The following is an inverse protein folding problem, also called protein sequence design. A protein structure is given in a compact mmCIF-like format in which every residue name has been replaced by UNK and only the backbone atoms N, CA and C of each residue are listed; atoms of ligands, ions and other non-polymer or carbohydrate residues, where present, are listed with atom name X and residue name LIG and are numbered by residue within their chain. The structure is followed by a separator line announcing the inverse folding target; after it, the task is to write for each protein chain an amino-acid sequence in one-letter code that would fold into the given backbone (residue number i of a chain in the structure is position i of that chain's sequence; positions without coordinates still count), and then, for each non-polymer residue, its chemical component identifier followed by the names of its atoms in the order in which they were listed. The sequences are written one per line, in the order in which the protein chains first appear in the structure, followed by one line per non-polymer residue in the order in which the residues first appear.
data_IF_787723752908
#
_entry.id   IF_787723752908
#
_cell.length_a   1.000
_cell.length_b   1.000
_cell.length_c   1.000
_cell.angle_alpha   90.00
_cell.angle_beta   90.00
_cell.angle_gamma   90.00
#
_symmetry.space_group_name_H-M   'P 1'
#
loop_
_entity.id
_entity.type
_entity.pdbx_description
1 polymer ?
#
# COMPACT_ATOMS: atom_id res chain seq x y z
N UNK A 1 -13.49 -9.90 41.76
CA UNK A 1 -12.80 -9.75 39.86
C UNK A 1 -13.73 -10.28 39.12
N UNK A 2 -13.97 -9.46 38.03
CA UNK A 2 -14.59 -10.29 36.88
C UNK A 2 -13.98 -11.39 36.44
N UNK A 3 -14.70 -12.32 35.89
CA UNK A 3 -14.18 -13.62 35.29
C UNK A 3 -14.02 -13.14 33.79
N UNK A 4 -14.53 -12.63 33.06
CA UNK A 4 -14.39 -12.37 31.61
C UNK A 4 -13.54 -11.35 31.38
N UNK A 5 -12.91 -11.98 30.06
CA UNK A 5 -11.40 -11.34 29.79
C UNK A 5 -11.77 -9.69 29.02
N UNK A 6 -12.76 -9.49 28.85
CA UNK A 6 -12.99 -8.27 28.34
C UNK A 6 -13.62 -6.86 28.50
N UNK A 7 -14.37 -7.24 30.24
CA UNK A 7 -14.45 -6.45 31.66
C UNK A 7 -14.00 -6.00 32.59
N UNK A 8 -13.72 -5.17 32.92
CA UNK A 8 -13.41 -3.81 33.99
C UNK A 8 -14.81 -4.12 34.92
N UNK A 9 -14.67 -4.09 36.08
CA UNK A 9 -15.48 -4.46 37.13
C UNK A 9 -14.77 -3.22 38.06
N UNK A 10 -15.13 -2.13 38.64
CA UNK A 10 -15.00 -0.84 39.20
C UNK A 10 -15.62 -1.25 40.17
N UNK A 11 -14.29 -1.26 41.29
CA UNK A 11 -14.71 -1.86 42.82
C UNK A 11 -15.32 -1.11 43.78
N UNK A 12 -15.46 0.52 43.57
CA UNK A 12 -16.33 1.08 44.29
C UNK A 12 -17.59 1.03 43.62
N UNK A 13 -18.45 1.46 42.53
CA UNK A 13 -19.55 1.67 41.91
C UNK A 13 -20.03 0.53 41.69
N UNK A 14 -19.31 -0.85 41.10
CA UNK A 14 -19.82 -2.09 40.57
C UNK A 14 -19.87 -1.87 38.91
N UNK A 15 -19.36 -0.46 38.28
CA UNK A 15 -20.00 -0.19 37.14
C UNK A 15 -19.45 -1.16 36.13
N UNK A 16 -19.65 -1.57 34.67
CA UNK A 16 -18.87 -2.20 34.33
C UNK A 16 -18.46 -1.48 33.01
N UNK A 17 -17.09 -1.49 32.53
CA UNK A 17 -16.37 -1.22 31.42
C UNK A 17 -15.83 -2.16 30.14
N UNK A 18 -15.76 -1.89 29.05
CA UNK A 18 -15.12 -2.97 27.84
C UNK A 18 -13.91 -2.96 28.16
N UNK A 19 -12.74 -3.46 28.13
CA UNK A 19 -11.19 -3.30 28.43
C UNK A 19 -11.09 -2.83 26.85
N UNK A 20 -11.67 -3.02 25.68
CA UNK A 20 -11.57 -2.20 24.45
C UNK A 20 -12.01 -0.99 24.27
N UNK A 21 -13.12 -0.39 24.80
CA UNK A 21 -13.69 0.61 25.08
C UNK A 21 -12.74 1.64 24.71
N UNK A 22 -13.10 2.75 23.45
CA UNK A 22 -12.19 3.40 22.72
C UNK A 22 -10.81 2.79 22.80
N UNK A 23 -10.48 1.67 22.07
CA UNK A 23 -9.53 1.33 21.78
C UNK A 23 -9.82 0.76 19.91
N UNK A 24 -8.58 0.91 19.36
CA UNK A 24 -8.70 0.13 17.63
C UNK A 24 -9.09 -0.94 18.21
N UNK A 25 -9.48 -1.75 19.02
CA UNK A 25 -10.11 -3.13 19.11
C UNK A 25 -11.57 -3.26 19.80
N UNK A 26 -12.51 -2.35 19.80
CA UNK A 26 -13.56 -2.03 20.29
C UNK A 26 -14.38 -2.65 19.35
N UNK A 27 -14.37 -2.78 18.00
CA UNK A 27 -15.46 -3.70 17.10
C UNK A 27 -14.86 -4.68 17.14
N UNK A 28 -13.85 -5.13 17.11
CA UNK A 28 -13.37 -6.15 16.51
C UNK A 28 -13.93 -7.84 17.13
N UNK A 29 -14.52 -7.31 18.76
CA UNK A 29 -15.81 -8.34 19.17
C UNK A 29 -14.75 -9.76 19.23
N UNK A 30 -13.45 -10.20 19.40
CA UNK A 30 -12.36 -11.23 19.91
C UNK A 30 -11.78 -11.06 20.53
N UNK A 31 -11.61 -12.56 21.37
CA UNK A 31 -10.73 -12.61 22.18
C UNK A 31 -9.40 -12.12 22.15
N UNK A 32 -9.19 -11.27 23.49
CA UNK A 32 -7.66 -10.36 22.94
C UNK A 32 -6.71 -11.38 22.57
N UNK A 33 -6.35 -12.50 23.60
CA UNK A 33 -5.17 -13.53 23.34
C UNK A 33 -5.23 -13.88 21.39
N UNK A 34 -6.44 -14.10 20.92
CA UNK A 34 -6.54 -14.62 19.94
C UNK A 34 -6.30 -13.61 18.60
N UNK A 35 -6.58 -12.57 18.95
CA UNK A 35 -6.15 -10.99 17.97
C UNK A 35 -4.34 -11.28 18.32
N UNK A 36 -4.12 -10.96 19.02
CA UNK A 36 -2.92 -10.71 19.74
C UNK A 36 -1.84 -11.82 19.24
N UNK A 37 -1.91 -13.05 19.09
CA UNK A 37 -1.54 -14.07 18.03
C UNK A 37 -1.81 -13.64 16.98
N UNK A 38 -2.60 -13.61 16.07
CA UNK A 38 -2.75 -13.34 14.83
C UNK A 38 -1.94 -12.18 14.46
N UNK A 39 -1.69 -11.47 15.37
CA UNK A 39 -0.96 -9.64 14.93
C UNK A 39 0.63 -9.96 15.10
N UNK A 40 0.34 -10.62 16.16
CA UNK A 40 2.12 -11.06 16.01
C UNK A 40 2.63 -11.69 15.23
N UNK A 41 2.10 -13.09 14.80
CA UNK A 41 2.05 -14.18 13.75
C UNK A 41 2.04 -13.31 12.19
N UNK A 42 1.52 -12.28 12.06
CA UNK A 42 1.85 -11.41 11.10
C UNK A 42 2.78 -10.77 10.37
N UNK A 43 2.93 -10.27 11.89
CA UNK A 43 4.62 -9.03 12.05
C UNK A 43 5.71 -10.05 11.16
N UNK A 44 5.75 -11.44 12.61
CA UNK A 44 6.68 -12.35 12.01
C UNK A 44 6.78 -12.84 10.92
N UNK A 45 5.53 -13.14 9.89
CA UNK A 45 5.96 -13.47 8.54
C UNK A 45 6.31 -12.67 7.38
N UNK A 46 5.57 -11.34 8.12
CA UNK A 46 6.24 -10.44 6.75
C UNK A 46 7.45 -10.01 5.98
N UNK A 47 7.77 -10.43 4.70
CA UNK A 47 6.88 -9.39 3.84
C UNK A 47 5.49 -10.66 3.73
N UNK A 48 5.82 -11.95 3.97
CA UNK A 48 4.35 -12.69 3.98
C UNK A 48 3.08 -12.27 4.30
N UNK A 49 1.96 -12.94 3.61
CA UNK A 49 0.80 -12.91 4.61
C UNK A 49 0.63 -13.66 4.94
N UNK A 50 -0.22 -13.37 6.14
CA UNK A 50 -1.08 -14.87 7.24
C UNK A 50 -2.51 -15.48 6.42
N UNK A 51 -2.32 -15.99 5.85
CA UNK A 51 -3.77 -16.50 4.84
C UNK A 51 -4.94 -17.32 6.47
N UNK A 52 -5.93 -16.87 5.47
CA UNK A 52 -6.99 -17.54 6.26
C UNK A 52 -6.78 -18.82 6.11
N UNK A 53 -6.42 -19.65 5.59
CA UNK A 53 -6.20 -21.65 6.03
C UNK A 53 -4.75 -21.35 6.61
N UNK A 54 -4.08 -20.72 6.48
CA UNK A 54 -3.30 -21.20 7.97
C UNK A 54 -3.49 -20.58 8.90
N UNK A 55 -4.41 -19.69 9.29
CA UNK A 55 -5.45 -19.25 10.27
C UNK A 55 -6.27 -20.87 11.27
N UNK A 56 -6.89 -20.85 10.37
CA UNK A 56 -7.74 -22.67 10.40
C UNK A 56 -6.86 -23.89 10.91
N UNK A 57 -5.57 -23.95 10.35
CA UNK A 57 -4.63 -24.73 10.69
C UNK A 57 -4.02 -24.49 12.05
N UNK A 58 -3.49 -23.29 12.20
CA UNK A 58 -3.06 -22.87 13.64
C UNK A 58 -4.17 -22.84 14.82
N UNK A 59 -4.96 -22.29 14.47
CA UNK A 59 -6.32 -22.19 15.74
C UNK A 59 -7.09 -23.61 15.51
N UNK A 60 -7.23 -24.72 15.13
CA UNK A 60 -8.41 -25.38 14.66
C UNK A 60 -9.31 -24.74 14.48
N UNK A 61 -9.31 -23.95 13.87
CA UNK A 61 -10.89 -23.36 13.74
C UNK A 61 -11.57 -24.15 12.01
N UNK A 62 -12.75 -23.35 12.21
CA UNK A 62 -13.62 -23.87 10.62
C UNK A 62 -13.43 -22.76 9.45
N UNK A 63 -13.28 -23.18 8.83
CA UNK A 63 -13.41 -22.12 7.28
C UNK A 63 -13.42 -20.82 7.51
N UNK A 64 -15.14 -20.55 7.74
CA UNK A 64 -15.34 -19.56 7.72
C UNK A 64 -15.04 -18.27 9.31
N UNK A 65 -14.94 -19.19 10.86
CA UNK A 65 -14.32 -18.31 11.22
C UNK A 65 -12.89 -18.23 11.03
N UNK A 66 -11.76 -18.60 10.38
CA UNK A 66 -10.41 -18.35 9.42
C UNK A 66 -11.01 -16.98 8.99
N UNK A 67 -11.37 -17.45 7.89
CA UNK A 67 -12.12 -15.58 7.31
C UNK A 67 -12.54 -14.74 7.79
N UNK A 68 -13.29 -15.08 8.91
CA UNK A 68 -13.45 -13.68 9.68
C UNK A 68 -12.34 -13.56 10.50
N UNK A 69 -12.02 -14.12 11.04
CA UNK A 69 -10.21 -13.56 11.68
C UNK A 69 -9.63 -12.87 10.60
N UNK A 70 -9.30 -13.33 9.53
CA UNK A 70 -8.42 -12.46 8.34
C UNK A 70 -8.89 -11.14 8.42
N UNK A 71 -10.24 -11.17 8.08
CA UNK A 71 -11.06 -9.90 7.79
C UNK A 71 -11.01 -8.73 8.90
N UNK A 72 -11.11 -9.28 10.03
CA UNK A 72 -10.82 -8.53 11.09
C UNK A 72 -9.46 -7.79 11.56
N UNK A 73 -8.65 -8.78 11.14
CA UNK A 73 -7.38 -8.60 10.82
C UNK A 73 -7.29 -7.17 10.02
N UNK A 74 -7.61 -7.45 8.73
CA UNK A 74 -7.28 -6.65 7.82
C UNK A 74 -8.09 -5.23 7.97
N UNK A 75 -8.96 -5.28 8.82
CA UNK A 75 -10.22 -3.87 9.19
C UNK A 75 -8.89 -3.39 10.10
N UNK A 76 -8.71 -3.88 10.88
CA UNK A 76 -7.66 -3.49 12.08
C UNK A 76 -6.15 -2.92 11.48
N UNK A 77 -5.73 -2.95 10.52
CA UNK A 77 -4.52 -2.91 9.60
C UNK A 77 -4.54 -1.80 8.96
N UNK A 78 -5.87 -1.68 8.15
CA UNK A 78 -6.28 -0.98 7.47
C UNK A 78 -6.60 0.58 8.30
N UNK A 79 -7.34 0.39 9.58
CA UNK A 79 -7.02 1.70 10.31
C UNK A 79 -5.90 2.01 10.82
N UNK A 80 -5.13 1.58 10.77
CA UNK A 80 -3.42 2.14 10.98
C UNK A 80 -2.94 2.59 9.96
N UNK A 81 -3.10 2.79 8.62
CA UNK A 81 -2.70 3.45 7.67
C UNK A 81 -2.50 4.92 7.53
N UNK A 82 -3.67 5.76 8.23
CA UNK A 82 -3.82 7.32 8.83
C UNK A 82 -2.48 7.28 9.56
N UNK A 83 -2.57 6.76 10.73
CA UNK A 83 -1.77 6.85 11.43
C UNK A 83 0.17 6.39 11.13
N UNK A 84 0.24 5.61 10.24
CA UNK A 84 1.47 5.66 9.68
C UNK A 84 1.60 6.94 8.54
N UNK A 85 0.82 7.33 7.61
CA UNK A 85 1.02 8.63 6.74
C UNK A 85 1.00 9.72 7.81
N UNK A 86 0.64 9.61 9.39
CA UNK A 86 1.10 10.69 9.93
C UNK A 86 2.52 10.80 10.26
N UNK A 87 2.97 9.36 10.63
CA UNK A 87 4.03 9.65 11.31
C UNK A 87 5.28 9.45 10.06
N UNK A 88 5.02 9.19 8.74
CA UNK A 88 5.79 9.48 7.88
C UNK A 88 5.65 11.03 7.99
N UNK A 89 4.75 12.06 7.66
CA UNK A 89 4.52 13.02 7.32
C UNK A 89 5.63 13.49 8.90
N UNK A 90 5.80 13.39 9.68
CA UNK A 90 6.75 14.29 10.95
C UNK A 90 8.24 13.91 10.47
N UNK A 91 8.57 12.58 10.20
CA UNK A 91 9.61 12.21 9.64
C UNK A 91 10.17 13.38 8.40
N UNK A 92 9.06 13.10 7.67
CA UNK A 92 9.96 14.17 6.46
C UNK A 92 10.11 15.28 6.72
N UNK A 93 8.90 15.92 7.03
CA UNK A 93 8.72 17.18 7.55
C UNK A 93 10.11 17.60 8.36
N UNK A 94 10.65 16.90 9.57
CA UNK A 94 11.93 16.94 10.44
C UNK A 94 12.87 16.90 9.32
N UNK A 95 12.69 16.02 8.84
CA UNK A 95 14.09 15.41 7.49
C UNK A 95 14.61 17.11 6.54
N UNK A 96 13.23 17.32 6.04
CA UNK A 96 13.12 18.73 4.96
C UNK A 96 12.95 19.93 5.83
N UNK A 97 12.80 20.24 6.93
CA UNK A 97 12.39 21.35 7.16
C UNK A 97 13.30 22.38 6.85
N UNK A 98 13.06 23.51 5.63
CA UNK A 98 13.61 24.76 4.85
C UNK A 98 14.55 23.73 4.37
N UNK A 99 14.70 22.75 3.53
CA UNK A 99 15.49 22.45 2.56
C UNK A 99 14.82 22.19 1.17
N UNK A 100 15.48 22.74 0.55
CA UNK A 100 14.84 22.62 -0.83
C UNK A 100 16.02 22.12 -1.65
N UNK A 101 15.25 21.02 -2.74
CA UNK A 101 16.55 20.24 -3.53
C UNK A 101 17.05 21.46 -4.96
N UNK A 102 18.06 21.33 -5.25
CA UNK A 102 19.12 22.14 -6.16
C UNK A 102 18.31 21.93 -7.53
N UNK A 103 17.78 23.13 -8.12
CA UNK A 103 16.98 23.16 -9.46
C UNK A 103 18.01 22.20 -10.45
N UNK A 104 19.52 21.77 -10.36
CA UNK A 104 20.07 21.04 -11.13
C UNK A 104 21.40 20.70 -10.25
N UNK A 105 22.60 19.59 -11.06
CA UNK A 105 23.59 19.35 -10.61
C UNK A 105 23.38 17.76 -10.18
N UNK A 106 24.11 17.17 -9.51
CA UNK A 106 24.14 15.61 -8.43
C UNK A 106 23.73 16.33 -6.65
N UNK A 107 22.53 15.13 -6.97
CA UNK A 107 21.56 15.00 -6.01
C UNK A 107 22.21 14.28 -4.84
N UNK A 108 22.84 13.58 -5.17
CA UNK A 108 23.52 11.84 -3.81
C UNK A 108 24.07 12.67 -2.84
N UNK A 109 24.88 13.58 -2.80
CA UNK A 109 25.51 14.27 -1.97
C UNK A 109 24.42 15.23 -0.83
N UNK A 110 23.53 15.56 -0.98
CA UNK A 110 22.21 16.64 -0.79
C UNK A 110 20.96 15.97 -0.46
N UNK A 111 21.08 14.34 -0.60
CA UNK A 111 19.79 13.34 -0.43
C UNK A 111 20.22 12.40 0.48
N UNK A 112 21.53 12.28 0.98
CA UNK A 112 22.52 10.97 1.51
C UNK A 112 22.44 11.26 3.28
N UNK A 113 21.59 10.30 3.94
CA UNK A 113 20.65 9.85 5.29
C UNK A 113 19.54 10.49 4.91
N UNK A 114 18.85 11.11 4.39
CA UNK A 114 17.36 11.60 4.26
C UNK A 114 16.41 10.77 3.48
N UNK A 115 15.85 11.29 4.01
CA UNK A 115 14.32 9.91 3.22
C UNK A 115 13.32 10.90 2.27
N UNK A 116 14.10 10.10 1.10
CA UNK A 116 13.17 10.46 -0.48
C UNK A 116 11.50 9.60 -0.37
N UNK A 117 10.85 10.10 -0.86
CA UNK A 117 9.70 9.64 -1.01
C UNK A 117 9.80 9.24 -2.84
N UNK A 118 9.86 7.60 -3.24
CA UNK A 118 9.74 7.28 -4.03
C UNK A 118 8.53 6.40 -4.69
N UNK A 119 8.03 7.19 -6.03
CA UNK A 119 6.76 6.34 -6.45
C UNK A 119 6.71 5.80 -7.43
N UNK A 120 5.93 4.96 -8.07
CA UNK A 120 5.52 4.13 -9.25
C UNK A 120 4.57 3.39 -9.17
N UNK A 121 3.93 2.57 -9.98
CA UNK A 121 2.54 2.03 -10.61
C UNK A 121 3.15 0.67 -10.58
N UNK A 122 2.49 -0.14 -9.93
CA UNK A 122 2.42 -2.03 -10.36
C UNK A 122 1.53 -2.72 -10.91
N UNK A 123 1.26 -3.21 -11.76
CA UNK A 123 0.35 -4.28 -12.16
C UNK A 123 0.49 -5.92 -11.54
N UNK A 124 -0.33 -5.99 -10.64
CA UNK A 124 -0.25 -7.27 -9.83
C UNK A 124 -1.46 -8.44 -10.07
N UNK A 125 -1.08 -9.47 -10.08
CA UNK A 125 -2.12 -10.67 -11.02
C UNK A 125 -2.24 -10.14 -12.31
N UNK A 126 -1.40 -9.75 -13.32
CA UNK A 126 -1.76 -9.53 -15.00
C UNK A 126 -2.04 -10.70 -15.67
N UNK A 127 -3.30 -9.77 -16.48
CA UNK A 127 -3.70 -10.94 -17.53
C UNK A 127 -2.62 -11.57 -18.46
N UNK A 128 -2.29 -12.82 -18.40
CA UNK A 128 -1.55 -13.70 -18.81
C UNK A 128 -2.20 -14.31 -19.79
N UNK A 129 -1.61 -14.56 -21.01
CA UNK A 129 -2.19 -15.13 -22.45
C UNK A 129 -3.01 -16.32 -21.78
N UNK A 130 -2.76 -16.94 -20.65
CA UNK A 130 -3.58 -18.18 -20.26
C UNK A 130 -4.76 -17.79 -19.89
N UNK A 131 -4.64 -16.52 -18.46
CA UNK A 131 -6.01 -16.00 -18.36
C UNK A 131 -6.78 -15.32 -19.55
N UNK A 132 -5.75 -14.90 -20.71
CA UNK A 132 -6.97 -14.38 -21.81
C UNK A 132 -7.37 -15.02 -23.10
N UNK A 133 -7.36 -17.10 -22.27
CA UNK A 133 -7.60 -17.37 -22.98
C UNK A 133 -6.82 -17.95 -24.17
N UNK A 134 -5.84 -17.87 -24.50
CA UNK A 134 -4.68 -17.22 -25.18
C UNK A 134 -4.87 -16.47 -26.31
N UNK A 135 -5.84 -15.60 -26.22
CA UNK A 135 -6.05 -14.43 -27.14
C UNK A 135 -4.43 -13.57 -27.01
N UNK A 136 -4.16 -12.80 -28.30
CA UNK A 136 -3.66 -11.12 -27.95
C UNK A 136 -4.44 -10.53 -27.24
N UNK A 137 -3.65 -9.68 -26.16
CA UNK A 137 -4.02 -8.72 -25.66
C UNK A 137 -4.37 -7.71 -26.71
N UNK A 138 -5.75 -7.01 -26.54
CA UNK A 138 -6.05 -5.80 -28.12
C UNK A 138 -5.18 -4.86 -27.87
N UNK A 139 -4.82 -3.80 -29.45
CA UNK A 139 -3.48 -2.78 -28.77
C UNK A 139 -3.93 -1.91 -27.84
N UNK A 140 -4.47 -2.05 -26.20
CA UNK A 140 -4.03 -1.11 -25.74
C UNK A 140 -2.45 -1.05 -24.53
N UNK A 141 -1.45 -0.25 -25.44
CA UNK A 141 -0.45 -0.12 -24.79
C UNK A 141 -0.64 0.49 -23.63
N UNK A 142 0.17 0.19 -22.44
CA UNK A 142 0.29 0.57 -21.05
C UNK A 142 0.01 -0.83 -19.64
N UNK A 143 0.36 -0.30 -18.65
CA UNK A 143 0.09 -0.79 -16.98
C UNK A 143 -1.31 -1.52 -17.41
N UNK A 144 -2.34 -0.28 -17.44
CA UNK A 144 -3.70 -0.49 -17.31
C UNK A 144 -4.14 -1.44 -17.74
N UNK A 145 -4.12 -2.05 -18.94
CA UNK A 145 -4.52 -3.14 -20.33
C UNK A 145 -3.81 -4.01 -19.38
N UNK A 146 -2.87 -4.29 -18.56
CA UNK A 146 -2.58 -5.57 -18.08
C UNK A 146 -3.53 -6.28 -16.95
N UNK A 147 -4.55 -5.63 -16.35
CA UNK A 147 -5.00 -6.21 -15.25
C UNK A 147 -6.72 -6.00 -15.77
N UNK A 148 -6.89 -6.27 -17.40
CA UNK A 148 -7.71 -6.43 -18.05
C UNK A 148 -7.75 -7.27 -19.04
N UNK A 149 -8.89 -8.24 -19.15
CA UNK A 149 -9.35 -9.49 -20.16
C UNK A 149 -9.48 -8.16 -21.24
N UNK A 150 -9.64 -9.19 -22.94
CA UNK A 150 -10.17 -8.55 -23.92
C UNK A 150 -11.31 -8.79 -23.89
N UNK A 151 -12.27 -8.20 -24.61
CA UNK A 151 -13.44 -7.83 -24.49
C UNK A 151 -13.91 -9.14 -24.85
N UNK A 152 -13.83 -9.82 -25.89
CA UNK A 152 -14.48 -11.21 -26.29
C UNK A 152 -14.42 -12.56 -25.11
N UNK A 153 -12.91 -12.34 -24.72
CA UNK A 153 -12.96 -12.86 -22.96
C UNK A 153 -13.40 -12.79 -21.84
N UNK A 154 -13.48 -11.06 -21.78
CA UNK A 154 -14.46 -10.84 -20.46
C UNK A 154 -15.70 -10.83 -20.96
N UNK A 155 -16.84 -11.08 -21.78
CA UNK A 155 -17.79 -11.21 -22.58
C UNK A 155 -17.89 -12.72 -22.04
N UNK A 156 -17.14 -13.74 -22.01
CA UNK A 156 -17.38 -15.03 -22.34
C UNK A 156 -17.30 -15.32 -20.69
N UNK A 157 -16.55 -14.84 -20.05
CA UNK A 157 -16.24 -14.99 -18.57
C UNK A 157 -17.13 -14.18 -17.68
N UNK A 158 -17.65 -13.18 -18.31
CA UNK A 158 -18.70 -12.72 -17.37
C UNK A 158 -18.10 -11.53 -16.11
N UNK A 159 -16.68 -11.48 -16.91
CA UNK A 159 -15.40 -10.22 -16.15
C UNK A 159 -14.91 -9.93 -16.60
N UNK A 160 -14.22 -8.31 -16.65
CA UNK A 160 -13.00 -7.78 -17.50
C UNK A 160 -12.10 -7.50 -16.55
N UNK A 161 -12.33 -7.26 -15.28
CA UNK A 161 -10.59 -7.08 -14.63
C UNK A 161 -10.46 -7.95 -14.21
N UNK A 162 -9.59 -8.31 -13.91
CA UNK A 162 -8.79 -9.97 -13.42
C UNK A 162 -7.28 -9.65 -12.50
N UNK A 163 -7.09 -8.62 -12.55
CA UNK A 163 -5.61 -7.22 -12.06
C UNK A 163 -6.19 -6.00 -11.02
N UNK A 164 -5.05 -6.11 -10.33
CA UNK A 164 -4.73 -4.74 -9.50
C UNK A 164 -3.82 -3.81 -10.27
N UNK A 165 -4.15 -2.51 -10.28
CA UNK A 165 -2.98 -1.44 -10.56
C UNK A 165 -2.61 -1.00 -8.77
N UNK A 166 -1.82 -1.19 -8.63
CA UNK A 166 -1.05 -0.80 -7.37
C UNK A 166 -0.23 0.82 -7.72
N UNK A 167 -0.47 1.56 -6.95
CA UNK A 167 0.12 2.88 -6.73
C UNK A 167 1.01 2.52 -5.11
N UNK A 168 2.72 3.10 -5.44
CA UNK A 168 3.61 2.24 -4.26
C UNK A 168 4.35 3.75 -4.20
N UNK A 169 3.93 3.82 -2.96
CA UNK A 169 4.68 5.18 -2.38
C UNK A 169 5.85 4.34 -1.35
N UNK A 170 7.20 4.70 -1.34
CA UNK A 170 8.38 4.37 -0.80
C UNK A 170 9.15 4.83 -0.32
N UNK A 171 9.51 5.21 0.96
CA UNK A 171 11.17 5.26 1.66
C UNK A 171 12.03 4.39 1.88
N UNK A 172 13.15 5.07 1.81
CA UNK A 172 14.42 3.93 1.81
C UNK A 172 14.25 3.08 2.75
N UNK A 173 14.08 2.32 3.38
CA UNK A 173 14.12 1.39 4.93
C UNK A 173 13.01 1.96 5.71
N UNK A 174 12.11 2.50 5.16
CA UNK A 174 10.93 3.42 6.12
C UNK A 174 9.88 2.71 5.73
N UNK A 175 8.62 3.17 5.87
CA UNK A 175 7.05 2.39 5.16
C UNK A 175 7.07 2.64 3.83
N UNK A 176 6.12 1.16 3.35
CA UNK A 176 5.20 1.81 2.48
C UNK A 176 4.22 1.83 2.11
N UNK A 177 3.66 2.59 1.11
CA UNK A 177 1.51 3.17 1.03
C UNK A 177 1.86 2.53 -0.15
N UNK A 178 0.36 1.30 0.06
CA UNK A 178 -0.15 0.78 -1.70
C UNK A 178 -1.53 1.33 -1.32
N UNK A 179 -1.72 1.70 -3.38
CA UNK A 179 -2.98 2.04 -2.75
C UNK A 179 -3.78 1.32 -4.37
N UNK A 180 -4.59 0.56 -4.23
CA UNK A 180 -5.43 0.47 -5.41
C UNK A 180 -5.57 1.48 -6.14
N UNK A 181 -5.78 1.99 -7.54
CA UNK A 181 -6.29 2.63 -7.99
C UNK A 181 -6.98 1.57 -9.83
N UNK A 182 -7.62 2.74 -10.36
CA UNK A 182 -8.21 2.00 -11.42
C UNK A 182 -7.96 2.28 -12.54
N UNK A 183 -6.73 3.01 -12.81
CA UNK A 183 -5.83 3.68 -13.57
C UNK A 183 -4.71 4.49 -13.10
N UNK A 184 -3.59 4.81 -14.31
CA UNK A 184 -2.59 6.17 -14.09
C UNK A 184 -3.18 7.08 -14.43
N UNK A 185 -4.01 7.93 -14.55
CA UNK A 185 -4.45 9.32 -15.14
C UNK A 185 -4.34 10.30 -13.92
N UNK A 186 -4.31 11.73 -13.89
CA UNK A 186 -3.28 12.38 -13.06
C UNK A 186 -4.66 12.77 -12.18
N UNK A 187 -6.27 12.39 -12.78
CA UNK A 187 -7.16 12.21 -11.77
C UNK A 187 -7.05 11.47 -10.65
N UNK A 188 -6.76 10.10 -10.65
CA UNK A 188 -6.65 8.80 -9.82
C UNK A 188 -5.58 8.95 -9.01
N UNK A 189 -4.25 9.81 -9.55
CA UNK A 189 -2.82 9.45 -8.72
C UNK A 189 -2.94 10.78 -7.56
N UNK A 190 -2.74 12.10 -8.33
CA UNK A 190 -2.46 12.89 -7.85
C UNK A 190 -3.39 12.99 -6.04
N UNK A 191 -4.59 12.77 -5.77
CA UNK A 191 -5.10 12.49 -4.40
C UNK A 191 -4.62 11.82 -3.47
N UNK A 192 -3.37 10.61 -3.94
CA UNK A 192 -2.86 10.19 -3.30
C UNK A 192 -1.76 10.76 -2.29
N UNK A 193 -1.29 11.31 -3.35
CA UNK A 193 -0.01 12.64 -2.75
C UNK A 193 -0.33 13.42 -1.50
N UNK A 194 -2.15 13.78 -1.42
CA UNK A 194 -2.25 15.14 -0.72
C UNK A 194 -1.76 14.97 0.82
N UNK A 195 -1.48 13.88 1.55
CA UNK A 195 -0.88 13.62 2.93
C UNK A 195 0.68 14.22 2.45
N UNK A 196 1.38 14.11 1.55
CA UNK A 196 2.69 14.41 1.87
C UNK A 196 2.65 15.72 2.02
N UNK A 197 4.20 16.22 2.73
CA UNK A 197 4.20 18.09 2.43
C UNK A 197 4.58 18.60 1.43
N UNK A 198 4.74 19.73 0.43
CA UNK A 198 5.03 19.97 -0.39
C UNK A 198 6.46 19.97 -0.77
N UNK A 199 6.99 20.28 -0.20
CA UNK A 199 8.69 20.91 0.16
C UNK A 199 9.15 19.40 -0.26
N UNK A 200 8.57 18.27 0.18
CA UNK A 200 9.48 16.95 0.17
C UNK A 200 9.55 16.01 -1.06
N UNK A 201 11.01 15.61 -1.34
CA UNK A 201 11.39 14.89 -2.10
C UNK A 201 10.87 14.20 -3.11
N UNK A 202 9.96 13.43 -4.32
CA UNK A 202 9.64 13.08 -4.42
C UNK A 202 10.17 12.45 -5.93
N UNK A 203 10.67 11.13 -6.26
CA UNK A 203 10.99 10.82 -7.49
C UNK A 203 10.17 9.44 -8.01
N UNK A 204 10.53 9.62 -9.30
CA UNK A 204 9.60 8.84 -10.21
C UNK A 204 10.45 8.07 -11.82
N UNK A 205 9.66 7.41 -12.15
CA UNK A 205 9.89 6.73 -13.98
C UNK A 205 8.77 8.39 -14.08
N UNK A 206 9.65 8.32 -15.58
CA UNK A 206 8.82 9.17 -16.27
C UNK A 206 7.27 9.02 -16.41
N UNK A 207 6.20 9.52 -16.57
CA UNK A 207 4.94 9.05 -16.21
C UNK A 207 4.07 10.49 -15.86
N UNK A 208 4.61 10.88 -14.85
CA UNK A 208 3.93 12.19 -14.12
C UNK A 208 4.36 13.55 -14.27
N UNK A 209 4.74 13.78 -15.02
CA UNK A 209 5.20 15.12 -15.39
C UNK A 209 4.37 16.30 -14.94
N UNK A 210 2.94 16.13 -14.71
CA UNK A 210 2.08 16.99 -13.95
C UNK A 210 2.34 17.64 -12.49
N UNK A 211 3.02 16.16 -11.93
CA UNK A 211 3.53 16.65 -10.53
C UNK A 211 4.37 17.79 -10.15
N UNK A 212 5.86 18.06 -11.50
CA UNK A 212 6.43 19.13 -11.43
C UNK A 212 5.62 20.48 -10.86
N UNK A 213 4.04 20.60 -11.16
CA UNK A 213 3.57 22.05 -10.95
C UNK A 213 3.09 22.05 -9.64
N UNK A 214 3.01 20.96 -8.65
CA UNK A 214 2.46 20.92 -7.32
C UNK A 214 3.77 20.12 -6.47
N UNK A 215 4.52 20.06 -6.93
CA UNK A 215 6.07 19.77 -5.85
C UNK A 215 7.09 19.95 -6.71
N UNK A 216 7.58 20.92 -6.12
CA UNK A 216 9.12 21.63 -7.00
C UNK A 216 9.97 20.98 -6.45
N UNK A 217 10.25 20.02 -5.47
CA UNK A 217 11.16 18.92 -5.24
C UNK A 217 10.82 17.43 -5.87
N UNK A 218 10.27 17.47 -6.61
CA UNK A 218 9.71 16.10 -7.84
C UNK A 218 10.93 16.35 -8.71
N UNK A 219 11.12 14.70 -8.68
CA UNK A 219 12.01 14.60 -10.24
C UNK A 219 12.06 13.19 -10.52
N UNK A 220 12.15 13.28 -11.98
CA UNK A 220 11.93 12.00 -12.58
C UNK A 220 12.80 11.34 -13.34
N UNK A 221 13.10 9.70 -13.71
CA UNK A 221 13.89 9.28 -14.50
C UNK A 221 13.50 9.03 -15.32
N UNK A 222 14.18 9.10 -16.68
CA UNK A 222 13.44 8.72 -18.37
C UNK A 222 13.87 6.95 -18.26
N UNK A 223 13.23 6.30 -18.09
CA UNK A 223 13.82 4.45 -18.63
C UNK A 223 13.96 4.36 -19.92
N UNK A 224 13.25 5.11 -20.87
CA UNK A 224 13.27 4.72 -22.19
C UNK A 224 14.26 5.71 -22.93
N UNK A 225 15.18 6.09 -22.04
CA UNK A 225 16.20 7.31 -22.29
C UNK A 225 17.48 6.59 -23.75
N UNK A 226 17.33 7.02 -24.75
CA UNK A 226 18.14 6.55 -26.30
C UNK A 226 19.46 6.73 -25.43
N UNK A 227 20.28 6.13 -25.88
CA UNK A 227 21.97 6.46 -25.89
C UNK A 227 22.34 7.43 -26.87
N UNK A 228 23.04 8.49 -26.60
CA UNK A 228 23.85 9.95 -27.56
C UNK A 228 24.48 9.47 -28.68
N UNK A 229 25.14 8.19 -28.72
CA UNK A 229 25.81 7.33 -29.83
C UNK A 229 24.77 6.07 -29.84
N UNK A 230 23.82 6.02 -30.48
CA UNK A 230 23.10 4.97 -30.54
C UNK A 230 23.48 3.64 -31.75
N UNK A 231 24.90 4.06 -32.12
CA UNK A 231 25.61 2.82 -33.31
C UNK A 231 26.21 1.63 -32.13
N UNK A 232 26.32 1.99 -31.18
CA UNK A 232 26.82 1.39 -29.88
C UNK A 232 25.72 0.54 -28.86
N UNK A 233 25.29 1.18 -28.81
CA UNK A 233 23.96 1.26 -27.94
C UNK A 233 22.48 1.54 -28.04
N UNK A 234 21.32 0.87 -28.01
CA UNK A 234 20.51 1.58 -28.30
C UNK A 234 20.03 2.41 -27.51
N UNK A 235 20.36 2.32 -25.96
CA UNK A 235 19.39 3.26 -24.62
C UNK A 235 20.95 3.71 -24.00
N UNK A 236 20.63 4.52 -23.04
CA UNK A 236 21.56 5.41 -22.51
C UNK A 236 21.08 4.69 -21.14
N UNK A 237 22.92 4.51 -20.27
CA UNK A 237 23.74 4.20 -19.77
C UNK A 237 23.43 4.65 -17.80
N UNK A 238 22.65 5.46 -18.13
CA UNK A 238 22.09 6.16 -17.10
C UNK A 238 20.70 6.35 -16.85
N UNK A 239 19.93 5.69 -17.91
CA UNK A 239 17.97 6.03 -18.14
C UNK A 239 17.75 4.95 -16.50
N UNK A 240 18.01 4.30 -15.74
CA UNK A 240 17.82 3.79 -14.44
C UNK A 240 18.26 4.87 -12.76
N UNK A 241 19.07 5.88 -13.78
CA UNK A 241 19.60 6.15 -12.22
C UNK A 241 20.42 7.49 -12.89
N UNK A 242 20.37 8.43 -12.38
CA UNK A 242 21.03 9.62 -12.76
C UNK A 242 21.30 11.31 -11.55
N UNK A 243 22.58 11.51 -11.39
CA UNK A 243 22.81 12.61 -10.99
C UNK A 243 21.64 12.61 -9.62
N UNK A 244 21.51 11.34 -8.94
CA UNK A 244 21.03 10.80 -7.80
C UNK A 244 19.38 10.67 -7.44
N UNK A 245 18.88 10.95 -8.81
CA UNK A 245 17.32 10.83 -9.14
C UNK A 245 17.23 9.24 -9.63
N UNK A 246 16.35 8.19 -8.82
CA UNK A 246 16.08 7.24 -9.28
C UNK A 246 14.83 6.64 -9.03
N UNK A 247 14.10 5.55 -9.13
CA UNK A 247 12.48 5.06 -8.80
C UNK A 247 12.76 3.75 -8.07
N UNK A 248 14.13 3.13 -7.87
CA UNK A 248 14.30 1.79 -7.53
C UNK A 248 13.89 1.54 -5.82
N UNK A 249 13.73 2.64 -4.82
CA UNK A 249 12.93 1.90 -3.93
C UNK A 249 11.49 1.53 -4.29
N UNK A 250 10.72 2.42 -5.28
CA UNK A 250 9.19 2.04 -5.19
C UNK A 250 9.66 0.18 -6.09
N UNK A 251 10.58 0.42 -7.24
CA UNK A 251 10.69 -1.03 -7.60
C UNK A 251 10.89 -1.99 -6.49
N UNK A 252 11.98 -1.65 -6.55
CA UNK A 252 12.21 -2.40 -5.05
C UNK A 252 11.09 -3.17 -4.06
N UNK A 253 10.05 -2.51 -3.78
CA UNK A 253 9.19 -3.20 -3.14
C UNK A 253 8.26 -3.80 -3.95
N UNK A 254 7.49 -3.06 -4.86
CA UNK A 254 7.18 -4.01 -5.68
C UNK A 254 7.13 -4.98 -6.60
N UNK A 255 8.90 -5.76 -6.21
CA UNK A 255 9.22 -7.39 -7.15
C UNK A 255 8.91 -7.86 -5.58
N UNK A 256 9.08 -7.24 -4.59
CA UNK A 256 9.00 -8.01 -2.90
C UNK A 256 7.19 -8.28 -3.18
N UNK A 257 6.45 -6.95 -3.18
CA UNK A 257 4.97 -7.57 -3.06
C UNK A 257 4.48 -8.80 -4.03
N UNK A 258 5.23 -8.40 -5.63
CA UNK A 258 4.61 -9.13 -6.65
C UNK A 258 5.11 -10.88 -5.88
N UNK A 259 6.13 -11.09 -5.56
CA UNK A 259 6.59 -12.43 -4.84
C UNK A 259 5.77 -12.73 -3.53
N UNK A 260 5.40 -11.93 -2.57
CA UNK A 260 4.69 -11.84 -1.30
C UNK A 260 3.29 -12.68 -1.58
N UNK A 261 2.86 -11.76 -2.85
CA UNK A 261 1.53 -12.00 -3.31
C UNK A 261 0.85 -13.24 -4.03
N UNK A 262 2.25 -13.82 -4.77
CA UNK A 262 1.86 -14.58 -5.13
C UNK A 262 2.28 -16.14 -4.55
N UNK A 263 3.31 -16.19 -3.31
CA UNK A 263 3.40 -17.00 -2.51
C UNK A 263 2.51 -17.65 -1.50
N UNK A 264 2.25 -16.15 -1.01
CA UNK A 264 1.26 -16.27 0.31
C UNK A 264 -0.05 -15.81 0.63
N UNK A 265 -0.30 -14.31 0.41
CA UNK A 265 -1.47 -13.89 -0.22
C UNK A 265 -2.13 -14.75 -1.40
N UNK A 266 -1.73 -15.45 -2.16
CA UNK A 266 -3.03 -15.95 -3.25
C UNK A 266 -3.44 -14.88 -4.42
N UNK A 267 -3.50 -15.54 -5.26
CA UNK A 267 -5.16 -14.49 -6.16
C UNK A 267 -5.75 -14.16 -5.56
N UNK A 268 -6.04 -12.84 -5.25
CA UNK A 268 -6.94 -11.89 -4.27
C UNK A 268 -8.12 -11.24 -5.57
N UNK A 269 -9.54 -11.40 -5.42
CA UNK A 269 -10.26 -10.46 -6.29
C UNK A 269 -9.91 -8.98 -6.03
N UNK A 270 -9.52 -8.33 -7.30
CA UNK A 270 -9.39 -6.95 -7.81
C UNK A 270 -10.68 -5.75 -6.47
N UNK A 271 -11.77 -6.40 -6.32
CA UNK A 271 -12.69 -5.62 -5.49
C UNK A 271 -12.07 -5.57 -4.14
N UNK A 272 -11.60 -6.84 -3.28
CA UNK A 272 -10.59 -6.69 -2.25
C UNK A 272 -9.59 -5.49 -2.02
N UNK A 273 -8.54 -5.71 -3.19
CA UNK A 273 -7.32 -5.66 -3.40
C UNK A 273 -6.48 -4.53 -1.77
N UNK A 274 -8.02 -3.86 -1.81
CA UNK A 274 -6.94 -2.27 -1.13
C UNK A 274 -7.44 -2.83 0.24
N UNK A 275 -7.38 -4.24 0.77
CA UNK A 275 -7.16 -4.50 2.47
C UNK A 275 -6.27 -5.41 2.22
N UNK A 276 -5.86 -5.79 1.42
CA UNK A 276 -4.73 -6.68 1.31
C UNK A 276 -3.03 -5.63 1.17
N UNK A 277 -3.51 -4.89 0.58
CA UNK A 277 -2.68 -3.84 0.18
C UNK A 277 -2.23 -2.36 1.29
N UNK A 278 -3.46 -2.63 2.11
CA UNK A 278 -3.74 -2.11 3.65
C UNK A 278 -2.63 -2.88 4.49
N UNK A 279 -3.11 -4.07 4.60
CA UNK A 279 -2.13 -5.23 5.66
C UNK A 279 -0.75 -4.82 5.40
N UNK A 280 -0.26 -4.87 3.84
CA UNK A 280 1.25 -5.26 3.53
C UNK A 280 1.98 -3.94 3.96
N UNK A 281 1.03 -2.31 3.87
CA UNK A 281 1.84 -1.43 3.71
C UNK A 281 1.52 -1.27 5.58
N UNK A 282 0.59 -1.82 6.13
CA UNK A 282 0.43 -1.58 7.78
C UNK A 282 1.64 -2.32 8.74
N UNK A 283 1.95 -3.64 7.76
CA UNK A 283 2.94 -4.64 8.48
C UNK A 283 4.18 -3.77 8.27
N UNK A 284 4.27 -3.44 7.67
CA UNK A 284 5.67 -2.69 7.09
C UNK A 284 6.14 -1.03 8.04
N UNK A 285 4.70 -0.64 8.23
CA UNK A 285 4.87 0.22 8.86
C UNK A 285 4.85 0.14 10.48
N UNK A 286 4.24 -0.87 10.60
CA UNK A 286 4.50 -1.70 12.04
C UNK A 286 5.98 -1.92 12.65
N UNK A 287 6.53 -2.56 11.49
CA UNK A 287 8.16 -3.05 12.06
C UNK A 287 8.95 -1.90 11.61
N UNK A 288 8.61 -0.77 10.97
CA UNK A 288 9.07 0.44 11.22
C UNK A 288 9.22 1.24 12.23
N UNK A 289 7.74 1.55 12.80
CA UNK A 289 7.52 2.98 13.61
C UNK A 289 7.40 1.77 15.00
N UNK A 290 7.50 0.93 15.49
CA UNK A 290 6.68 -0.21 16.20
C UNK A 290 4.96 0.65 16.20
N UNK A 291 4.36 -0.65 16.88
CA UNK A 291 2.56 -0.46 17.39
C UNK A 291 2.41 0.65 18.64
N UNK A 292 3.25 0.34 19.67
CA UNK A 292 3.05 1.78 20.49
C UNK A 292 3.20 3.21 20.25
N UNK A 293 4.31 3.54 19.25
CA UNK A 293 4.40 4.79 18.33
C UNK A 293 3.35 5.18 17.58
N UNK A 294 2.70 4.44 16.77
CA UNK A 294 1.31 4.41 16.30
C UNK A 294 0.36 4.66 16.66
N UNK A 295 0.12 3.49 17.94
CA UNK A 295 -1.31 3.75 18.89
C UNK A 295 -1.48 4.72 19.67
N UNK A 296 -0.61 4.88 20.59
CA UNK A 296 0.47 5.43 22.13
C UNK A 296 -1.08 5.59 22.85
N UNK A 297 -0.83 5.89 23.81
CA UNK A 297 -2.02 6.25 24.93
C UNK A 297 -3.24 7.62 24.67
N UNK A 298 -2.71 8.35 23.43
CA UNK A 298 -3.39 10.10 23.35
C UNK A 298 -3.86 9.88 21.63
N UNK A 299 -3.55 8.84 21.00
CA UNK A 299 -3.98 8.51 19.66
C UNK A 299 -5.44 7.70 19.20
N UNK A 300 -5.91 7.44 20.28
CA UNK A 300 -6.88 6.55 19.83
C UNK A 300 -7.97 7.31 19.31
N UNK A 301 -8.29 9.09 19.60
CA UNK A 301 -9.50 9.60 18.92
C UNK A 301 -9.11 9.82 16.71
N UNK A 302 -8.37 9.04 16.76
CA UNK A 302 -7.98 9.24 15.10
C UNK A 302 -8.92 7.99 14.49
N UNK A 303 -8.59 6.95 14.86
CA UNK A 303 -9.30 5.58 15.05
C UNK A 303 -10.38 5.72 14.21
N UNK A 304 -11.08 6.51 13.84
CA UNK A 304 -12.66 6.96 13.09
C UNK A 304 -12.62 6.33 11.44
N UNK A 305 -13.69 5.07 11.26
CA UNK A 305 -13.75 5.17 10.18
C UNK A 305 -13.04 5.36 8.85
N UNK A 306 -12.27 4.20 8.37
CA UNK A 306 -11.82 4.16 6.90
C UNK A 306 -13.34 4.06 6.42
N UNK A 307 -14.29 3.53 6.46
CA UNK A 307 -15.11 2.90 6.13
C UNK A 307 -16.46 4.02 5.04
N UNK A 308 -15.85 5.38 5.15
CA UNK A 308 -16.62 6.67 4.80
C UNK A 308 -15.93 6.86 3.62
N UNK A 309 -15.19 6.78 2.99
CA UNK A 309 -14.61 7.07 2.03
C UNK A 309 -14.21 6.16 0.63
N UNK A 310 -14.75 5.13 0.70
CA UNK A 310 -14.77 4.64 -0.38
C UNK A 310 -16.26 4.92 -1.12
N UNK A 311 -15.69 5.92 -2.64
CA UNK A 311 -17.14 6.39 -3.63
C UNK A 311 -16.71 4.82 -4.12
N UNK A 312 -17.64 4.33 -3.92
CA UNK A 312 -18.81 3.07 -4.86
C UNK A 312 -18.88 3.89 -5.92
N UNK A 313 -17.97 4.17 -7.43
CA UNK A 313 -18.56 4.56 -8.31
C UNK A 313 -19.45 3.96 -9.24
N UNK A 314 -21.04 4.61 -8.97
CA UNK A 314 -22.39 3.86 -9.27
C UNK A 314 -21.73 3.71 -11.11
N UNK A 315 -21.71 2.17 -11.53
CA UNK A 315 -21.74 2.04 -13.12
C UNK A 315 -22.73 2.64 -13.85
N UNK A 316 -23.00 3.65 -13.69
CA UNK A 316 -24.10 4.60 -14.44
C UNK A 316 -23.54 5.52 -14.75
N UNK A 317 -22.34 5.65 -16.06
CA UNK A 317 -22.40 6.47 -16.70
C UNK A 317 -21.34 6.33 -17.78
N UNK A 318 -21.75 5.21 -18.79
CA UNK A 318 -20.70 5.43 -20.01
C UNK A 318 -22.07 4.90 -20.70
N UNK A 319 -22.40 6.17 -21.68
CA UNK A 319 -22.72 6.66 -22.55
C UNK A 319 -22.10 7.31 -23.41
#
# INVERSE_FOLDING_TARGET
MSTRENVIRCPECNYLESRTSGTPLEHLKLPLWVFSYLLIESIELFPLGLSASAICRKLSVSKNTGTLLKRRLQMFLSDLIPLIKDEMVKDLKKAWKGKKLPESGDLKAFIEGRPVVHTDTLALFSASQRANGFRKRFKHKGQTASIYLTDAVAEEKGKYQIGTLVHTLAIKGGPVILSSIPDQKQKSLQPLFDFLPEDVPLFADEGMPWMERYNKNFRSINHSARAKDGKRNVWARNRWSRDGVHNQVSEGNQRIIKHSFLASYSYIRPENSILYLNEYSALKGIRVYGLERLVGKKKIDLLRNVGKGSVVIPFNHFA
#
